data_IF_708389277478
#
_entry.id   IF_708389277478
#
_cell.length_a   1.000
_cell.length_b   1.000
_cell.length_c   1.000
_cell.angle_alpha   90.00
_cell.angle_beta   90.00
_cell.angle_gamma   90.00
#
_symmetry.space_group_name_H-M   'P 1'
#
loop_
_entity.id
_entity.type
_entity.pdbx_description
1 polymer ?
#
# COMPACT_ATOMS: atom_id res chain seq x y z
N UNK A 1 -15.06 -5.84 12.39
CA UNK A 1 -15.05 -5.47 11.20
C UNK A 1 -13.21 -6.51 10.67
N UNK A 2 -13.73 -7.47 9.44
CA UNK A 2 -12.40 -8.19 9.05
C UNK A 2 -11.61 -7.03 8.47
N UNK A 3 -9.96 -7.37 8.63
CA UNK A 3 -9.20 -6.83 7.74
C UNK A 3 -8.82 -7.06 6.38
N UNK A 4 -8.94 -5.80 5.90
CA UNK A 4 -9.25 -5.29 4.20
C UNK A 4 -7.49 -6.30 3.65
N UNK A 5 -7.16 -6.30 2.20
CA UNK A 5 -6.52 -6.95 1.81
C UNK A 5 -4.85 -6.14 1.98
N UNK A 6 -5.22 -4.68 2.68
CA UNK A 6 -4.14 -3.44 3.11
C UNK A 6 -4.78 -3.63 4.41
N UNK A 7 -3.70 -3.26 5.51
CA UNK A 7 -3.69 -2.80 6.85
C UNK A 7 -2.54 -2.45 7.43
N UNK A 8 -2.92 -1.20 8.15
CA UNK A 8 -1.98 -0.98 9.14
C UNK A 8 -1.86 -1.44 10.55
N UNK A 9 -0.85 -1.65 11.08
CA UNK A 9 -0.14 -2.16 12.48
C UNK A 9 -1.37 -1.89 13.38
N UNK A 10 -2.15 -0.46 13.54
CA UNK A 10 -3.10 -0.13 14.41
C UNK A 10 -4.40 -0.82 13.35
N UNK A 11 -4.74 -0.89 12.87
CA UNK A 11 -6.29 -1.47 12.15
C UNK A 11 -5.67 -3.20 12.56
N UNK A 12 -4.78 -3.56 12.73
CA UNK A 12 -5.09 -5.27 12.89
C UNK A 12 -4.99 -5.19 14.62
N UNK A 13 -4.61 -4.22 15.28
CA UNK A 13 -4.36 -4.36 16.73
C UNK A 13 -5.89 -3.89 16.92
N UNK A 14 -6.39 -3.42 16.46
CA UNK A 14 -8.28 -2.67 16.43
C UNK A 14 -8.98 -3.98 16.27
N UNK A 15 -8.53 -4.62 15.40
CA UNK A 15 -9.24 -6.29 14.86
C UNK A 15 -8.60 -6.83 15.78
N UNK A 16 -7.91 -7.05 16.77
CA UNK A 16 -8.10 -7.99 17.82
C UNK A 16 -6.60 -9.14 17.51
N UNK A 17 -5.73 -8.82 16.56
CA UNK A 17 -4.55 -9.51 16.67
C UNK A 17 -3.86 -8.70 17.56
N UNK A 18 -3.05 -10.10 17.81
CA UNK A 18 -2.15 -9.80 18.82
C UNK A 18 -0.70 -9.50 17.99
N UNK A 19 0.60 -8.60 18.84
CA UNK A 19 1.40 -8.55 17.82
C UNK A 19 2.29 -9.90 18.08
N UNK A 20 2.45 -10.63 18.40
CA UNK A 20 2.74 -12.19 18.67
C UNK A 20 1.95 -12.58 16.93
N UNK A 21 1.02 -12.72 17.24
CA UNK A 21 0.09 -13.27 15.64
C UNK A 21 0.41 -12.32 14.52
N UNK A 22 0.49 -11.30 14.58
CA UNK A 22 0.62 -10.09 13.23
C UNK A 22 2.23 -10.74 13.03
N UNK A 23 3.40 -10.82 14.02
CA UNK A 23 4.68 -11.35 13.66
C UNK A 23 4.48 -12.20 12.76
N UNK A 24 3.74 -13.54 13.60
CA UNK A 24 3.63 -15.27 13.43
C UNK A 24 2.69 -14.96 11.55
N UNK A 25 2.24 -13.96 11.63
CA UNK A 25 1.45 -14.33 10.25
C UNK A 25 2.39 -13.85 8.96
N UNK A 26 3.32 -13.02 9.25
CA UNK A 26 4.47 -12.34 8.59
C UNK A 26 5.77 -13.49 8.47
N UNK A 27 5.94 -13.77 9.49
CA UNK A 27 6.70 -15.25 9.52
C UNK A 27 6.64 -16.23 8.65
N UNK A 28 4.85 -16.68 8.32
CA UNK A 28 4.55 -17.96 7.87
C UNK A 28 4.52 -17.09 6.33
N UNK A 29 4.51 -16.13 6.16
CA UNK A 29 4.44 -14.94 4.90
C UNK A 29 2.86 -14.93 4.03
N UNK A 30 1.97 -15.51 5.31
CA UNK A 30 0.48 -15.09 4.77
C UNK A 30 -0.10 -13.18 4.77
N UNK A 31 1.05 -12.52 5.08
CA UNK A 31 1.42 -11.39 5.07
C UNK A 31 2.69 -10.71 4.57
N UNK A 32 2.81 -9.76 3.86
CA UNK A 32 3.89 -8.84 3.31
C UNK A 32 4.10 -7.37 4.51
N UNK A 33 5.08 -7.57 4.95
CA UNK A 33 5.56 -6.05 5.55
C UNK A 33 5.83 -5.00 4.14
N UNK A 34 4.89 -4.20 3.96
CA UNK A 34 5.43 -2.87 2.70
C UNK A 34 6.07 -1.74 3.38
N UNK A 35 6.94 -1.32 4.72
CA UNK A 35 6.53 -0.16 5.32
C UNK A 35 6.29 0.57 6.51
N UNK A 36 6.67 1.45 6.83
CA UNK A 36 5.66 2.03 7.75
C UNK A 36 4.40 1.23 8.85
N UNK A 37 5.12 -0.11 9.19
CA UNK A 37 3.52 -1.22 9.72
C UNK A 37 2.43 -1.08 9.09
N UNK A 38 2.97 -1.03 8.00
CA UNK A 38 1.65 -1.01 6.73
C UNK A 38 1.70 -2.63 5.96
N UNK A 39 1.01 -3.58 6.03
CA UNK A 39 0.75 -5.03 5.67
C UNK A 39 -0.01 -4.73 4.88
N UNK A 40 0.12 -6.49 3.83
CA UNK A 40 -0.41 -6.48 2.88
C UNK A 40 -0.65 -8.21 2.76
N UNK A 41 -1.80 -8.59 2.42
CA UNK A 41 -2.34 -10.07 2.60
C UNK A 41 -1.67 -10.79 1.24
N UNK A 42 -0.46 -11.92 1.27
CA UNK A 42 -0.04 -12.42 0.22
C UNK A 42 -0.78 -13.39 -0.57
N UNK A 43 -1.86 -13.07 -0.75
CA UNK A 43 -3.17 -13.72 -1.71
C UNK A 43 -3.74 -12.51 -2.26
N UNK A 44 -3.46 -11.47 -1.94
CA UNK A 44 -4.27 -10.40 -2.63
C UNK A 44 -4.09 -9.35 -4.07
N UNK A 45 -5.11 -9.35 -4.88
CA UNK A 45 -4.54 -8.92 -6.29
C UNK A 45 -3.33 -7.96 -6.72
N UNK A 46 -2.25 -8.99 -7.73
CA UNK A 46 -1.77 -7.12 -7.67
C UNK A 46 -1.69 -6.27 -8.04
N UNK A 47 -0.78 -5.41 -7.03
CA UNK A 47 -1.27 -3.68 -6.86
C UNK A 47 -0.04 -2.98 -7.17
N UNK A 48 0.18 -1.48 -7.52
CA UNK A 48 1.51 -0.96 -7.61
C UNK A 48 1.28 0.01 -5.77
N UNK A 49 2.29 -1.24 -5.22
CA UNK A 49 3.05 -0.91 -3.48
C UNK A 49 3.17 0.55 -3.26
N UNK A 50 4.08 0.93 -4.24
CA UNK A 50 4.66 2.59 -4.10
C UNK A 50 3.58 3.05 -4.33
N UNK A 51 2.70 3.45 -5.22
CA UNK A 51 1.40 4.57 -5.18
C UNK A 51 0.58 3.72 -3.73
N UNK A 52 0.49 2.87 -2.96
CA UNK A 52 -0.33 2.29 -2.19
C UNK A 52 0.29 2.94 -0.99
N UNK A 53 1.82 2.78 -0.86
CA UNK A 53 2.95 3.26 0.53
C UNK A 53 2.04 5.47 -0.06
N UNK A 54 2.19 5.78 -1.20
CA UNK A 54 2.16 7.28 -1.15
C UNK A 54 1.00 7.89 -0.83
N UNK A 55 -0.28 6.49 -0.95
CA UNK A 55 -1.44 6.89 -0.61
C UNK A 55 -1.72 7.48 0.51
N UNK A 56 -1.14 6.25 1.26
CA UNK A 56 -1.22 6.41 2.96
C UNK A 56 -0.38 7.47 3.24
N UNK A 57 1.33 7.44 3.41
CA UNK A 57 1.76 8.55 4.01
C UNK A 57 1.76 9.80 3.31
N UNK A 58 0.67 10.51 2.31
CA UNK A 58 0.60 11.50 1.64
C UNK A 58 -1.08 11.40 1.18
N UNK A 59 -2.56 11.28 1.82
CA UNK A 59 -3.60 11.12 1.70
C UNK A 59 -4.21 12.65 0.58
N UNK A 60 -3.90 13.18 0.85
CA UNK A 60 -4.06 14.53 0.12
C UNK A 60 -2.80 15.07 -1.61
N UNK A 61 -2.14 13.47 -1.75
CA UNK A 61 -1.23 13.87 -2.85
C UNK A 61 -2.26 13.72 -4.22
N UNK A 62 -2.07 14.20 -5.51
CA UNK A 62 -1.98 14.58 -6.53
C UNK A 62 -1.63 13.76 -7.24
N UNK A 63 -1.99 12.50 -7.98
CA UNK A 63 -0.67 12.28 -9.19
C UNK A 63 -1.08 13.40 -10.27
N UNK A 64 0.58 13.74 -10.46
CA UNK A 64 0.51 14.43 -11.72
C UNK A 64 1.52 14.36 -12.95
N UNK A 65 2.12 15.33 -14.18
CA UNK A 65 3.11 14.76 -14.64
C UNK A 65 2.78 13.44 -15.78
N UNK A 66 4.15 12.98 -15.63
CA UNK A 66 3.96 11.38 -16.30
C UNK A 66 3.09 10.43 -16.06
N UNK A 67 2.98 10.08 -14.05
CA UNK A 67 2.47 9.60 -13.46
C UNK A 67 1.02 9.25 -13.98
N UNK A 68 0.28 10.89 -13.75
CA UNK A 68 -1.26 10.91 -14.08
C UNK A 68 -1.25 10.47 -15.50
N UNK A 69 -0.37 10.71 -16.60
CA UNK A 69 -0.47 10.24 -17.64
C UNK A 69 -0.34 8.87 -17.95
N UNK A 70 0.55 8.62 -17.35
CA UNK A 70 0.69 6.84 -17.58
C UNK A 70 -0.58 6.34 -16.70
N UNK A 71 -1.35 6.75 -16.07
CA UNK A 71 -2.52 6.23 -15.20
C UNK A 71 -3.32 6.17 -15.91
N UNK A 72 -3.77 7.39 -16.89
CA UNK A 72 -4.70 7.37 -17.65
C UNK A 72 -4.70 6.96 -18.99
N UNK A 73 -3.53 5.90 -19.70
CA UNK A 73 -3.14 5.90 -20.23
C UNK A 73 -2.77 6.63 -21.57
N UNK A 74 -2.37 7.57 -21.51
CA UNK A 74 -2.17 8.68 -22.45
C UNK A 74 -0.85 8.55 -23.02
N UNK A 75 -0.07 7.68 -22.52
CA UNK A 75 1.75 7.91 -22.82
C UNK A 75 1.75 6.49 -22.64
N UNK A 76 3.03 5.41 -23.38
CA UNK A 76 3.47 4.58 -23.27
C UNK A 76 4.42 4.57 -22.64
N UNK A 77 5.05 5.49 -21.99
CA UNK A 77 6.29 5.57 -20.84
C UNK A 77 6.09 5.16 -19.40
N UNK A 78 6.55 3.66 -19.33
CA UNK A 78 6.62 3.43 -17.74
C UNK A 78 7.22 4.47 -16.97
N UNK A 79 6.54 5.40 -16.20
CA UNK A 79 7.49 5.89 -15.39
C UNK A 79 8.17 5.62 -14.50
N UNK A 80 9.37 6.29 -14.80
CA UNK A 80 10.16 5.45 -13.43
C UNK A 80 10.66 6.38 -12.32
N UNK A 81 9.78 7.44 -12.09
CA UNK A 81 9.52 8.06 -10.62
C UNK A 81 8.06 8.10 -10.60
N UNK A 82 7.66 8.13 -9.50
CA UNK A 82 6.33 9.34 -9.26
C UNK A 82 6.00 10.23 -8.94
N UNK A 83 5.55 10.94 -10.28
CA UNK A 83 5.10 12.49 -9.40
C UNK A 83 3.62 12.57 -8.95
N UNK A 84 3.79 13.22 -8.07
CA UNK A 84 2.65 13.88 -7.18
C UNK A 84 2.46 15.24 -6.79
N UNK A 85 1.73 15.96 -6.53
CA UNK A 85 1.59 17.10 -5.90
C UNK A 85 0.74 17.32 -4.49
N UNK A 86 1.15 18.28 -3.98
CA UNK A 86 0.39 18.27 -2.67
C UNK A 86 0.16 19.62 -2.72
N UNK A 87 -1.18 20.00 -1.57
CA UNK A 87 -1.70 21.34 -1.41
C UNK A 87 -0.66 22.83 -1.14
#
# INVERSE_FOLDING_TARGET
MALGDLFTYREARESGLSHRAIYAMRDSGEIIALGDGLFRRADADPADLDLIMLAERVPMATLCLETALARHDLIDAIPMVIDFAVP
#
